data_IF_932075689781
#
_entry.id   IF_932075689781
#
_cell.length_a   1.000
_cell.length_b   1.000
_cell.length_c   1.000
_cell.angle_alpha   90.00
_cell.angle_beta   90.00
_cell.angle_gamma   90.00
#
_symmetry.space_group_name_H-M   'P 1'
#
loop_
_entity.id
_entity.type
_entity.pdbx_description
1 polymer ?
#
# COMPACT_ATOMS: atom_id res chain seq x y z
N UNK A 1 -15.24 -3.65 -3.41
CA UNK A 1 -15.93 -4.56 -4.40
C UNK A 1 -15.68 -3.76 -5.93
N UNK A 2 -15.13 -2.13 -5.94
CA UNK A 2 -15.09 -1.25 -7.33
C UNK A 2 -13.45 -1.80 -8.14
N UNK A 3 -12.47 -2.52 -7.37
CA UNK A 3 -11.55 -2.87 -8.75
C UNK A 3 -12.04 -4.70 -9.07
N UNK A 4 -12.47 -5.09 -8.56
CA UNK A 4 -13.11 -6.34 -8.90
C UNK A 4 -13.76 -6.00 -10.32
N UNK A 5 -14.90 -5.25 -9.66
CA UNK A 5 -15.96 -5.27 -10.98
C UNK A 5 -15.09 -4.44 -12.10
N UNK A 6 -14.03 -3.37 -12.03
CA UNK A 6 -13.29 -2.72 -12.75
C UNK A 6 -13.07 -3.21 -13.51
N UNK A 7 -12.07 -4.98 -13.17
CA UNK A 7 -11.66 -5.90 -13.84
C UNK A 7 -12.41 -6.36 -14.97
N UNK A 8 -13.21 -6.63 -14.36
CA UNK A 8 -14.42 -7.83 -15.02
C UNK A 8 -14.47 -6.90 -16.22
N UNK A 9 -15.12 -5.50 -16.24
CA UNK A 9 -15.84 -4.50 -17.16
C UNK A 9 -14.47 -4.31 -18.18
N UNK A 10 -13.43 -4.74 -17.36
CA UNK A 10 -12.29 -3.88 -18.84
C UNK A 10 -11.71 -5.06 -19.29
N UNK A 11 -11.85 -6.62 -18.75
CA UNK A 11 -11.38 -7.60 -19.40
C UNK A 11 -9.37 -7.60 -18.83
N UNK A 12 -9.41 -6.78 -17.57
CA UNK A 12 -7.86 -7.06 -17.05
C UNK A 12 -7.24 -8.15 -16.67
N UNK A 13 -6.32 -8.41 -17.81
CA UNK A 13 -5.76 -9.97 -17.81
C UNK A 13 -5.10 -9.75 -16.08
N UNK A 14 -5.15 -10.46 -15.18
CA UNK A 14 -4.11 -10.28 -13.76
C UNK A 14 -2.70 -11.12 -13.96
N UNK A 15 -2.59 -11.52 -14.97
CA UNK A 15 -1.27 -12.53 -15.44
C UNK A 15 -1.25 -13.81 -15.03
N UNK A 16 -0.17 -14.79 -15.35
CA UNK A 16 0.15 -15.95 -15.22
C UNK A 16 -0.11 -15.88 -13.48
N UNK A 17 -0.53 -17.29 -12.88
CA UNK A 17 -0.80 -17.68 -12.02
C UNK A 17 0.38 -18.03 -10.83
N UNK A 18 1.03 -17.25 -9.65
CA UNK A 18 2.42 -18.00 -8.88
C UNK A 18 2.14 -19.37 -8.40
N UNK A 19 2.72 -20.09 -8.73
CA UNK A 19 2.58 -21.40 -7.65
C UNK A 19 3.99 -21.72 -6.54
N UNK A 20 4.45 -20.72 -6.16
CA UNK A 20 5.36 -20.72 -5.48
C UNK A 20 6.16 -20.15 -4.21
N UNK A 21 6.44 -20.62 -2.84
CA UNK A 21 6.31 -19.97 -2.01
C UNK A 21 6.97 -18.50 -2.12
N UNK A 22 6.53 -17.52 -1.44
CA UNK A 22 6.54 -15.79 -1.79
C UNK A 22 7.83 -15.59 -0.78
N UNK A 23 7.65 -16.94 0.02
CA UNK A 23 8.42 -16.16 1.46
C UNK A 23 9.51 -16.53 1.30
N UNK A 24 9.98 -17.86 0.44
CA UNK A 24 11.43 -17.99 -0.31
C UNK A 24 11.43 -17.28 -1.70
N UNK A 25 11.05 -16.77 -2.52
CA UNK A 25 11.76 -16.24 -3.33
C UNK A 25 12.25 -14.72 -3.06
N UNK A 26 13.41 -15.01 -3.70
CA UNK A 26 14.05 -13.49 -3.79
C UNK A 26 13.47 -12.15 -4.28
N UNK A 27 13.96 -11.40 -3.86
CA UNK A 27 13.62 -9.89 -5.05
C UNK A 27 13.25 -9.88 -6.21
N UNK A 28 14.80 -10.37 -6.74
CA UNK A 28 15.04 -10.74 -7.89
C UNK A 28 14.09 -11.68 -8.91
N UNK A 29 13.76 -12.92 -7.99
CA UNK A 29 12.71 -13.93 -8.50
C UNK A 29 11.08 -13.21 -8.80
N UNK A 30 11.03 -12.59 -7.92
CA UNK A 30 9.71 -11.82 -7.73
C UNK A 30 9.69 -10.72 -8.67
N UNK A 31 10.39 -9.85 -8.99
CA UNK A 31 10.48 -9.25 -10.42
C UNK A 31 10.36 -9.78 -11.06
N UNK A 32 11.49 -10.87 -11.52
CA UNK A 32 11.04 -11.77 -12.54
C UNK A 32 9.50 -12.04 -13.22
N UNK A 33 9.02 -12.93 -12.18
CA UNK A 33 7.50 -13.33 -11.86
C UNK A 33 6.78 -11.81 -12.41
N UNK A 34 6.79 -10.81 -12.20
CA UNK A 34 5.99 -9.76 -12.17
C UNK A 34 5.28 -9.56 -11.36
N UNK A 35 5.65 -9.87 -9.96
CA UNK A 35 5.29 -9.71 -8.86
C UNK A 35 5.90 -8.34 -8.03
N UNK A 36 4.59 -7.23 -8.25
CA UNK A 36 4.68 -6.24 -7.52
C UNK A 36 4.67 -6.58 -6.07
N UNK A 37 5.52 -5.24 -5.43
CA UNK A 37 5.46 -5.27 -3.80
C UNK A 37 4.35 -4.17 -3.36
N UNK A 38 3.72 -4.68 -2.37
CA UNK A 38 2.52 -3.85 -1.54
C UNK A 38 3.32 -2.69 -1.24
N UNK A 39 3.15 -0.94 -0.80
CA UNK A 39 3.35 -0.40 -0.61
C UNK A 39 4.05 -0.59 1.53
N UNK A 40 5.00 -0.31 1.32
CA UNK A 40 5.69 -0.74 2.95
C UNK A 40 5.62 0.34 4.26
N UNK A 41 4.70 1.34 3.63
CA UNK A 41 4.24 2.58 4.63
C UNK A 41 2.90 2.87 4.58
N UNK A 42 1.97 3.62 5.32
CA UNK A 42 1.07 4.34 5.14
C UNK A 42 0.98 5.09 4.33
N UNK A 43 2.14 5.83 4.59
CA UNK A 43 1.73 7.14 3.86
C UNK A 43 2.35 6.73 1.99
N UNK A 44 3.21 5.92 1.78
CA UNK A 44 3.09 4.94 0.22
C UNK A 44 1.90 4.78 0.04
N UNK A 45 0.89 4.00 1.10
CA UNK A 45 -0.07 3.77 0.72
C UNK A 45 -1.23 4.72 0.79
N UNK A 46 -1.20 5.71 0.76
CA UNK A 46 -2.33 6.86 0.50
C UNK A 46 -1.64 7.91 -0.54
N UNK A 47 -0.48 7.75 -1.06
CA UNK A 47 -0.25 8.40 -2.18
C UNK A 47 -0.51 7.41 -3.57
N UNK A 48 -0.62 5.79 -3.22
CA UNK A 48 -1.05 4.88 -3.94
C UNK A 48 -2.92 5.22 -4.15
N UNK A 49 -3.58 5.23 -3.04
CA UNK A 49 -4.72 5.71 -3.25
C UNK A 49 -5.65 7.06 -3.74
N UNK A 50 -4.60 7.98 -3.00
CA UNK A 50 -4.53 9.69 -4.15
C UNK A 50 -4.64 9.15 -5.46
N UNK A 51 -3.66 8.27 -6.32
CA UNK A 51 -3.58 7.99 -7.51
C UNK A 51 -4.45 7.31 -8.53
N UNK A 52 -5.42 6.75 -7.24
CA UNK A 52 -6.39 5.57 -7.89
C UNK A 52 -7.47 5.71 -8.54
N UNK A 53 -8.08 5.95 -9.75
CA UNK A 53 -8.98 6.69 -10.47
C UNK A 53 -10.65 5.75 -9.77
N UNK A 54 -10.12 5.08 -10.22
CA UNK A 54 -11.09 3.33 -9.91
C UNK A 54 -11.54 4.00 -8.38
N UNK A 55 -10.77 3.52 -7.44
CA UNK A 55 -11.47 3.67 -6.16
C UNK A 55 -12.15 4.96 -5.72
N UNK A 56 -11.19 6.50 -6.39
CA UNK A 56 -12.07 7.60 -6.12
C UNK A 56 -13.34 7.77 -7.18
N UNK A 57 -13.27 7.26 -8.49
CA UNK A 57 -14.84 7.22 -8.87
C UNK A 57 -16.13 6.52 -8.18
N UNK A 58 -14.99 5.60 -7.60
CA UNK A 58 -16.40 4.61 -6.26
C UNK A 58 -16.59 4.95 -5.43
N UNK A 59 -15.72 5.88 -4.35
CA UNK A 59 -15.76 6.54 -3.50
C UNK A 59 -16.29 7.78 -3.60
N UNK A 60 -15.83 8.46 -4.09
CA UNK A 60 -16.16 9.61 -4.77
C UNK A 60 -15.47 10.83 -4.01
N UNK A 61 -14.56 11.63 -4.69
CA UNK A 61 -13.39 12.06 -4.35
C UNK A 61 -13.53 12.79 -2.99
N UNK A 62 -14.38 13.51 -2.62
CA UNK A 62 -14.69 14.28 -1.44
C UNK A 62 -14.76 13.50 0.08
N UNK A 63 -15.12 11.84 -0.44
CA UNK A 63 -15.30 10.96 0.97
C UNK A 63 -13.57 10.54 1.27
N UNK A 64 -12.17 10.28 -0.34
CA UNK A 64 -11.32 10.22 -0.58
C UNK A 64 -10.70 10.96 -0.20
N UNK A 65 -10.85 12.45 -0.39
CA UNK A 65 -10.05 13.44 0.51
C UNK A 65 -10.04 13.59 1.69
N UNK A 66 -11.31 13.43 2.19
CA UNK A 66 -11.62 13.44 3.88
C UNK A 66 -10.47 12.28 4.47
N UNK A 67 -10.55 11.43 3.93
CA UNK A 67 -10.25 9.97 4.21
C UNK A 67 -8.40 9.97 4.36
N UNK A 68 -7.65 10.87 3.40
CA UNK A 68 -6.48 11.08 3.18
C UNK A 68 -6.05 12.03 4.13
N UNK A 69 -6.71 13.03 4.63
CA UNK A 69 -6.33 14.20 5.22
C UNK A 69 -6.32 13.47 6.65
N UNK A 70 -7.67 12.35 7.21
CA UNK A 70 -7.59 11.84 8.64
C UNK A 70 -6.51 10.71 8.13
N UNK A 71 -5.87 10.13 7.64
CA UNK A 71 -4.67 9.07 7.76
C UNK A 71 -3.29 9.82 7.45
N UNK A 72 -3.29 10.80 6.97
CA UNK A 72 -1.79 11.80 6.69
C UNK A 72 -1.44 11.90 8.26
N UNK A 73 -2.53 12.88 8.74
CA UNK A 73 -2.65 13.28 10.40
C UNK A 73 -2.48 11.92 10.61
N UNK A 74 -2.75 10.87 11.38
CA UNK A 74 -2.58 9.64 12.09
C UNK A 74 -1.27 9.21 11.56
N UNK A 75 -0.66 9.42 10.73
CA UNK A 75 1.08 9.34 10.08
C UNK A 75 1.36 9.86 10.89
N UNK A 76 1.33 11.09 10.78
CA UNK A 76 2.27 12.31 11.23
C UNK A 76 2.50 11.64 12.61
N UNK A 77 1.44 11.44 13.40
CA UNK A 77 1.43 11.11 14.83
C UNK A 77 2.12 9.85 15.27
N UNK A 78 2.59 8.81 14.38
CA UNK A 78 2.63 7.68 14.58
C UNK A 78 4.09 8.01 14.55
N UNK A 79 4.60 8.80 13.58
CA UNK A 79 6.28 9.35 13.05
C UNK A 79 6.88 9.88 13.92
N UNK A 80 5.54 10.86 15.04
CA UNK A 80 6.68 11.57 15.98
C UNK A 80 6.66 10.75 17.59
N UNK A 81 6.18 9.67 17.13
CA UNK A 81 6.43 8.75 18.33
C UNK A 81 8.08 8.27 18.73
N UNK A 82 8.47 8.67 20.29
CA UNK A 82 9.71 7.07 20.15
C UNK A 82 9.13 5.32 20.55
N UNK A 83 9.74 5.02 19.64
CA UNK A 83 9.66 3.86 19.90
C UNK A 83 10.37 3.23 20.98
N UNK A 84 10.00 2.14 21.96
CA UNK A 84 11.30 2.05 22.58
C UNK A 84 12.40 0.93 22.44
N UNK A 85 12.12 0.63 21.15
CA UNK A 85 13.27 -0.14 20.30
C UNK A 85 14.17 1.24 20.06
N UNK A 86 14.36 2.22 19.87
CA UNK A 86 14.63 3.89 19.37
C UNK A 86 15.34 4.04 20.90
N UNK A 87 14.83 4.11 21.46
CA UNK A 87 15.36 4.77 23.12
C UNK A 87 16.21 3.53 23.71
N UNK A 88 16.54 2.41 23.72
CA UNK A 88 17.36 1.29 23.70
C UNK A 88 18.55 1.65 22.69
N UNK A 89 18.10 1.69 21.63
CA UNK A 89 19.25 1.99 20.49
C UNK A 89 20.21 2.92 20.76
N UNK A 90 19.60 3.86 21.26
CA UNK A 90 20.14 5.56 21.17
C UNK A 90 20.33 6.03 22.38
N UNK A 91 19.63 5.73 23.67
CA UNK A 91 19.88 6.35 25.16
C UNK A 91 20.58 5.27 25.86
N UNK A 92 21.26 4.37 25.68
CA UNK A 92 21.90 3.40 26.40
C UNK A 92 23.23 3.33 26.23
N UNK A 93 23.98 4.54 26.04
CA UNK A 93 25.44 5.36 25.85
C UNK A 93 26.13 5.67 26.98
#
# INVERSE_FOLDING_TARGET
>A
MAAGLDGIRNRIDPGEPVDHDMYELSAVEKAAHGIGTLPTTLDRSLEALENDRVIREALGDTLVESFLALKHAEWDQYCLQLTPWEVVKYLDH
#
